data_IF_577723161651
#
_entry.id   IF_577723161651
#
_cell.length_a   1.000
_cell.length_b   1.000
_cell.length_c   1.000
_cell.angle_alpha   90.00
_cell.angle_beta   90.00
_cell.angle_gamma   90.00
#
_symmetry.space_group_name_H-M   'P 1'
#
loop_
_entity.id
_entity.type
_entity.pdbx_description
1 polymer ?
#
# COMPACT_ATOMS: atom_id res chain seq x y z
N UNK A 1 18.34 -9.25 -18.94
CA UNK A 1 18.13 -11.15 -19.07
C UNK A 1 16.45 -10.77 -19.05
N UNK A 2 16.08 -11.12 -19.67
CA UNK A 2 14.29 -10.70 -20.00
C UNK A 2 13.24 -12.36 -19.60
N UNK A 3 13.09 -11.96 -18.10
CA UNK A 3 12.46 -12.72 -17.63
C UNK A 3 11.10 -13.63 -18.32
N UNK A 4 10.57 -12.99 -19.48
CA UNK A 4 9.54 -13.36 -20.46
C UNK A 4 9.85 -14.16 -21.20
N UNK A 5 11.12 -14.29 -21.12
CA UNK A 5 12.16 -15.65 -21.73
C UNK A 5 12.01 -16.83 -21.38
N UNK A 6 11.88 -16.50 -19.97
CA UNK A 6 12.31 -17.95 -19.22
C UNK A 6 10.89 -18.49 -18.90
N UNK A 7 9.86 -17.88 -18.75
CA UNK A 7 8.76 -18.05 -18.39
C UNK A 7 7.46 -18.63 -19.69
N UNK A 8 7.79 -19.52 -20.46
CA UNK A 8 7.30 -20.10 -21.80
C UNK A 8 6.72 -21.03 -20.10
N UNK A 9 5.30 -21.48 -20.00
CA UNK A 9 4.85 -22.46 -19.35
C UNK A 9 4.38 -23.94 -19.31
N UNK A 10 5.68 -24.19 -20.64
CA UNK A 10 5.79 -25.51 -20.69
C UNK A 10 6.95 -26.13 -20.19
N UNK A 11 7.62 -25.76 -20.06
CA UNK A 11 9.50 -25.84 -19.00
C UNK A 11 9.82 -26.36 -17.49
N UNK A 12 9.02 -25.56 -16.69
CA UNK A 12 8.70 -25.67 -15.45
C UNK A 12 8.69 -27.12 -15.30
N UNK A 13 7.40 -27.59 -15.21
CA UNK A 13 6.97 -28.91 -15.26
C UNK A 13 8.14 -30.39 -15.16
N UNK A 14 9.35 -29.98 -15.97
CA UNK A 14 10.47 -30.50 -16.21
C UNK A 14 11.40 -30.55 -15.45
N UNK A 15 11.71 -29.88 -14.64
CA UNK A 15 12.72 -28.99 -14.11
C UNK A 15 12.76 -29.73 -12.61
N UNK A 16 13.92 -30.35 -12.18
CA UNK A 16 14.06 -30.86 -10.88
C UNK A 16 14.00 -29.73 -9.58
N UNK A 17 13.35 -30.17 -8.53
CA UNK A 17 13.55 -29.53 -7.47
C UNK A 17 14.81 -28.59 -7.07
N UNK A 18 15.43 -28.67 -7.43
CA UNK A 18 16.83 -28.09 -7.17
C UNK A 18 17.44 -27.29 -8.65
N UNK A 19 16.58 -26.98 -10.20
CA UNK A 19 17.11 -26.38 -10.48
C UNK A 19 15.80 -25.26 -10.77
N UNK A 20 14.51 -25.85 -10.29
CA UNK A 20 13.46 -24.54 -9.66
C UNK A 20 13.73 -23.53 -8.82
N UNK A 21 14.40 -24.38 -7.27
CA UNK A 21 15.36 -23.27 -6.78
C UNK A 21 16.26 -22.79 -7.35
N UNK A 22 17.43 -22.91 -8.05
CA UNK A 22 18.38 -22.40 -8.49
C UNK A 22 18.06 -21.33 -9.61
N UNK A 23 17.01 -21.33 -10.51
CA UNK A 23 16.69 -20.42 -11.30
C UNK A 23 15.81 -18.92 -10.64
N UNK A 24 15.46 -19.00 -9.08
CA UNK A 24 14.49 -18.52 -8.64
C UNK A 24 15.50 -18.07 -7.50
N UNK A 25 16.89 -18.38 -7.29
CA UNK A 25 17.35 -17.81 -5.93
C UNK A 25 17.95 -16.71 -5.73
N UNK A 26 18.38 -16.09 -6.86
CA UNK A 26 19.04 -14.81 -6.60
C UNK A 26 17.35 -13.57 -7.20
N UNK A 27 16.54 -13.63 -7.69
CA UNK A 27 15.70 -13.49 -7.56
C UNK A 27 14.47 -13.54 -6.27
N UNK A 28 14.60 -14.46 -5.84
CA UNK A 28 13.67 -14.56 -4.58
C UNK A 28 14.47 -13.73 -3.36
N UNK A 29 15.83 -13.21 -2.98
CA UNK A 29 15.99 -13.03 -1.81
C UNK A 29 15.98 -11.31 -2.06
N UNK A 30 16.28 -10.69 -3.13
CA UNK A 30 16.23 -9.00 -3.29
C UNK A 30 14.64 -9.42 -3.46
N UNK A 31 13.36 -9.92 -4.12
CA UNK A 31 12.04 -9.57 -4.33
C UNK A 31 11.25 -9.66 -2.57
N UNK A 32 12.17 -10.82 -2.07
CA UNK A 32 11.86 -11.03 -0.57
C UNK A 32 12.17 -9.90 0.26
N UNK A 33 13.56 -9.23 0.09
CA UNK A 33 13.85 -7.92 0.85
C UNK A 33 12.72 -6.99 0.47
N UNK A 34 12.17 -6.62 -0.49
CA UNK A 34 11.11 -5.59 -1.16
C UNK A 34 9.97 -6.34 -0.69
N UNK A 35 9.47 -7.45 -0.42
CA UNK A 35 8.18 -7.57 -0.11
C UNK A 35 8.07 -7.67 1.67
N UNK A 36 9.50 -8.00 2.21
CA UNK A 36 9.30 -7.72 3.35
C UNK A 36 9.54 -6.25 3.91
N UNK A 37 9.95 -5.36 2.87
CA UNK A 37 9.84 -3.60 3.25
C UNK A 37 8.63 -3.37 2.93
N UNK A 38 7.75 -3.85 1.97
CA UNK A 38 6.25 -3.64 2.08
C UNK A 38 5.53 -3.51 2.80
N UNK A 39 5.71 -4.73 3.52
CA UNK A 39 4.66 -5.03 4.51
C UNK A 39 5.17 -4.26 5.62
N UNK A 40 6.37 -4.48 6.22
CA UNK A 40 6.59 -3.63 7.54
C UNK A 40 6.60 -1.68 7.21
N UNK A 41 6.78 -1.70 6.10
CA UNK A 41 6.35 -0.06 6.04
C UNK A 41 4.93 -0.13 5.90
N UNK A 42 3.75 -0.64 5.41
CA UNK A 42 2.52 -0.95 5.49
C UNK A 42 1.69 -1.36 6.62
N UNK A 43 2.15 -1.77 7.67
CA UNK A 43 2.43 -1.99 8.80
C UNK A 43 2.60 -0.41 9.46
N UNK A 44 4.01 0.06 9.63
CA UNK A 44 4.44 0.91 10.17
C UNK A 44 3.89 2.63 9.70
N UNK A 45 2.79 2.58 8.14
CA UNK A 45 2.46 3.63 7.59
C UNK A 45 0.75 3.89 9.00
N UNK A 46 0.65 2.80 9.34
CA UNK A 46 -0.72 2.42 9.94
C UNK A 46 -0.85 2.98 11.46
N UNK A 47 0.27 2.76 11.86
CA UNK A 47 0.96 3.30 13.68
C UNK A 47 0.50 4.78 13.46
N UNK A 48 -0.29 5.02 14.56
CA UNK A 48 -0.45 6.84 15.03
C UNK A 48 0.58 7.38 15.62
N UNK A 49 0.93 8.40 14.87
CA UNK A 49 2.55 9.34 15.02
C UNK A 49 1.53 10.67 15.14
N UNK A 50 2.72 11.51 15.94
CA UNK A 50 2.20 13.25 16.33
C UNK A 50 2.95 13.39 15.42
N UNK A 51 2.58 14.18 14.44
CA UNK A 51 2.75 15.59 13.12
C UNK A 51 2.78 16.94 13.82
N UNK A 52 2.88 17.31 14.90
CA UNK A 52 2.75 18.37 15.00
C UNK A 52 1.75 18.49 16.69
N UNK A 53 0.96 18.15 16.06
CA UNK A 53 -0.64 18.53 16.60
C UNK A 53 -0.67 17.23 18.17
N UNK A 54 -1.53 17.61 19.02
CA UNK A 54 -1.71 17.12 20.07
C UNK A 54 -2.18 15.85 19.72
N UNK A 55 -3.56 15.71 18.79
CA UNK A 55 -3.37 13.97 18.29
C UNK A 55 -2.76 13.27 17.58
N UNK A 56 -3.01 11.73 17.70
CA UNK A 56 -1.85 11.06 16.65
C UNK A 56 -2.71 10.77 15.52
N UNK A 57 -2.17 10.65 14.66
CA UNK A 57 -2.72 9.96 13.20
C UNK A 57 -2.14 9.26 12.76
N UNK A 58 -2.45 8.22 12.22
CA UNK A 58 -1.58 7.57 10.94
C UNK A 58 -1.12 8.06 10.24
N UNK A 59 -0.24 7.28 9.11
CA UNK A 59 0.81 8.31 7.37
C UNK A 59 -0.94 8.54 6.40
N UNK A 60 -1.50 7.44 6.89
CA UNK A 60 -2.53 7.25 5.84
C UNK A 60 -3.73 8.17 6.36
N UNK A 61 -4.13 8.33 7.32
CA UNK A 61 -4.87 9.38 7.45
C UNK A 61 -4.20 10.97 7.21
N UNK A 62 -3.22 11.10 7.63
CA UNK A 62 -2.17 12.33 7.47
C UNK A 62 -2.38 13.03 6.09
N UNK A 63 -1.75 11.61 5.05
CA UNK A 63 -1.61 11.83 3.71
C UNK A 63 -3.41 12.29 2.77
N UNK A 64 -4.57 11.64 3.45
CA UNK A 64 -5.62 11.81 3.42
C UNK A 64 -6.40 13.15 3.30
N UNK A 65 -6.01 13.56 4.48
CA UNK A 65 -6.21 15.13 4.92
C UNK A 65 -5.47 16.01 3.86
N UNK A 66 -3.99 15.98 3.56
CA UNK A 66 -3.24 16.25 2.75
C UNK A 66 -3.75 16.20 1.09
N UNK A 67 -4.52 14.75 0.54
CA UNK A 67 -5.35 14.82 -0.65
C UNK A 67 -6.72 15.96 -0.60
N UNK A 68 -7.18 16.25 0.38
CA UNK A 68 -7.90 16.89 0.43
C UNK A 68 -8.22 18.17 0.33
N UNK A 69 -6.88 18.80 1.04
CA UNK A 69 -5.91 20.34 1.02
C UNK A 69 -5.65 20.66 -0.47
N UNK A 70 -5.01 19.79 -1.30
CA UNK A 70 -4.52 19.59 -2.23
C UNK A 70 -5.57 19.71 -3.54
N UNK A 71 -6.78 18.86 -2.98
CA UNK A 71 -7.98 18.91 -3.56
C UNK A 71 -9.60 19.01 -3.04
N UNK A 72 -9.98 20.56 -2.82
CA UNK A 72 -10.63 20.46 -2.20
C UNK A 72 -11.88 19.93 -2.42
N UNK A 73 -13.00 19.42 -2.24
CA UNK A 73 -14.30 18.56 -2.97
C UNK A 73 -14.01 17.54 -3.29
N UNK A 74 -12.48 16.85 -3.30
CA UNK A 74 -12.32 15.62 -3.84
C UNK A 74 -13.28 14.36 -3.10
N UNK A 75 -13.81 13.65 -3.76
CA UNK A 75 -15.04 12.69 -3.10
C UNK A 75 -14.43 11.17 -2.42
N UNK A 76 -14.89 10.46 -2.01
CA UNK A 76 -14.82 8.94 -1.45
C UNK A 76 -14.51 8.09 -2.46
N UNK A 77 -15.03 8.67 -3.80
CA UNK A 77 -14.70 6.92 -4.83
C UNK A 77 -13.54 7.72 -4.98
N UNK A 78 -13.04 9.01 -5.69
CA UNK A 78 -11.69 9.18 -5.91
C UNK A 78 -10.54 9.24 -4.97
N UNK A 79 -11.10 9.16 -3.71
CA UNK A 79 -10.08 8.94 -2.89
C UNK A 79 -9.66 7.45 -2.82
N UNK A 80 -10.74 6.31 -2.81
CA UNK A 80 -10.53 5.51 -2.72
C UNK A 80 -9.49 4.33 -4.07
N UNK A 81 -9.92 5.21 -5.35
CA UNK A 81 -8.94 4.88 -6.37
C UNK A 81 -7.40 5.10 -6.05
N UNK A 82 -7.55 6.20 -5.79
CA UNK A 82 -5.55 7.19 -5.04
C UNK A 82 -5.04 6.42 -4.53
N UNK A 83 -5.63 5.46 -3.43
CA UNK A 83 -5.38 4.90 -2.69
C UNK A 83 -5.20 3.27 -2.83
N UNK A 84 -6.12 2.93 -4.13
CA UNK A 84 -6.43 1.42 -3.95
C UNK A 84 -6.71 0.30 -3.26
N UNK A 85 -7.83 1.42 -2.31
CA UNK A 85 -8.31 0.73 -1.45
C UNK A 85 -9.98 0.49 -1.17
N UNK A 86 -10.97 -0.05 -0.31
CA UNK A 86 -12.06 -0.74 -0.52
C UNK A 86 -12.76 1.02 -0.30
N UNK A 87 -14.18 1.42 -0.77
CA UNK A 87 -14.86 2.34 -0.48
C UNK A 87 -14.91 1.90 1.33
N UNK A 88 -15.36 1.34 1.43
CA UNK A 88 -15.26 1.21 3.36
C UNK A 88 -14.41 1.51 4.14
N UNK A 89 -13.24 1.07 3.69
CA UNK A 89 -12.33 1.74 4.42
C UNK A 89 -11.93 3.36 4.42
N UNK A 90 -11.87 3.56 2.86
CA UNK A 90 -11.90 5.37 3.27
C UNK A 90 -13.37 6.18 3.39
N UNK A 91 -14.20 5.60 3.47
CA UNK A 91 -15.26 6.20 4.40
C UNK A 91 -15.41 6.12 6.05
N UNK A 92 -14.42 4.96 6.56
CA UNK A 92 -14.23 4.51 7.66
C UNK A 92 -13.28 5.69 8.33
N UNK A 93 -12.61 6.50 7.52
CA UNK A 93 -11.09 7.21 7.60
C UNK A 93 -11.76 8.75 7.53
N UNK A 94 -12.75 8.98 6.02
CA UNK A 94 -13.38 10.29 6.29
C UNK A 94 -13.97 10.57 7.91
N UNK A 95 -15.01 9.58 8.14
CA UNK A 95 -15.76 9.50 9.35
C UNK A 95 -14.86 10.19 10.21
N UNK A 96 -13.67 9.16 10.60
CA UNK A 96 -13.24 9.49 11.80
C UNK A 96 -12.29 11.35 12.18
N UNK A 97 -11.85 11.25 10.55
CA UNK A 97 -11.38 12.64 10.08
C UNK A 97 -12.19 14.04 10.48
N UNK A 98 -13.47 13.64 10.01
CA UNK A 98 -14.84 14.56 10.31
C UNK A 98 -15.48 14.58 11.94
N UNK A 99 -15.11 13.69 12.12
CA UNK A 99 -15.29 13.43 14.16
C UNK A 99 -14.26 14.21 14.84
N UNK A 100 -13.27 14.21 14.52
CA UNK A 100 -11.99 14.72 15.07
C UNK A 100 -11.68 16.30 14.45
N UNK A 101 -12.78 16.72 13.78
CA UNK A 101 -12.25 17.94 13.20
C UNK A 101 -11.19 18.32 12.21
N UNK A 102 -10.81 17.43 11.50
CA UNK A 102 -9.72 17.45 10.63
C UNK A 102 -9.92 18.10 9.24
N UNK A 103 -11.33 17.60 8.90
CA UNK A 103 -12.15 17.57 7.85
C UNK A 103 -13.65 18.30 8.09
N UNK A 104 -14.27 18.61 6.87
CA UNK A 104 -16.05 18.94 7.02
C UNK A 104 -16.44 18.39 6.07
N UNK A 105 -17.82 17.84 5.45
CA UNK A 105 -18.35 18.09 4.45
C UNK A 105 -18.90 19.37 4.36
N UNK A 106 -19.31 19.62 2.23
CA UNK A 106 -19.95 20.43 1.84
C UNK A 106 -21.38 20.11 2.12
#
# INVERSE_FOLDING_TARGET
MDLHALINQKSLDKLSDEELIALFEDVNEFNQAVYDFAISYESYMKVPKNYGDSDKLSMIEAHIIYNIFKSPGINAIELNEIWNVSKAYISKIINKLESDGYIYRL
#
